data_IF_393354238663
#
_entry.id   IF_393354238663
#
_cell.length_a   1.000
_cell.length_b   1.000
_cell.length_c   1.000
_cell.angle_alpha   90.00
_cell.angle_beta   90.00
_cell.angle_gamma   90.00
#
_symmetry.space_group_name_H-M   'P 1'
#
loop_
_entity.id
_entity.type
_entity.pdbx_description
1 polymer ?
#
# COMPACT_ATOMS: atom_id res chain seq x y z
N UNK A 1 -6.07 -17.25 12.61
CA UNK A 1 -4.92 -16.82 12.03
C UNK A 1 -5.65 -16.95 10.14
N UNK A 2 -6.12 -17.74 9.41
CA UNK A 2 -6.11 -18.31 8.32
C UNK A 2 -7.73 -16.99 7.80
N UNK A 3 -8.58 -17.12 9.25
CA UNK A 3 -9.93 -16.40 8.91
C UNK A 3 -9.88 -14.95 8.44
N UNK A 4 -8.98 -14.33 9.18
CA UNK A 4 -8.31 -13.04 9.35
C UNK A 4 -7.89 -12.14 8.02
N UNK A 5 -6.87 -13.32 7.46
CA UNK A 5 -6.11 -13.29 6.05
C UNK A 5 -7.42 -13.56 4.71
N UNK A 6 -8.20 -14.50 5.08
CA UNK A 6 -9.31 -14.19 3.92
C UNK A 6 -10.46 -13.68 3.70
N UNK A 7 -10.35 -12.71 5.23
CA UNK A 7 -11.69 -11.69 5.35
C UNK A 7 -10.62 -10.29 4.40
N UNK A 8 -9.27 -10.26 4.81
CA UNK A 8 -8.09 -9.10 4.14
C UNK A 8 -8.49 -9.05 2.61
N UNK A 9 -8.01 -10.31 2.41
CA UNK A 9 -7.99 -10.60 0.98
C UNK A 9 -9.09 -10.14 0.03
N UNK A 10 -10.97 -10.88 0.59
CA UNK A 10 -12.11 -10.21 0.32
C UNK A 10 -12.11 -8.55 0.00
N UNK A 11 -12.01 -8.23 1.10
CA UNK A 11 -12.15 -6.67 1.43
C UNK A 11 -11.48 -5.95 0.66
N UNK A 12 -9.81 -6.73 0.15
CA UNK A 12 -8.94 -6.09 -0.47
C UNK A 12 -9.25 -5.96 -1.81
N UNK A 13 -9.75 -7.07 -2.65
CA UNK A 13 -10.35 -7.39 -4.18
C UNK A 13 -11.92 -6.32 -4.03
N UNK A 14 -12.68 -5.98 -3.39
CA UNK A 14 -13.59 -5.31 -3.07
C UNK A 14 -13.28 -3.63 -3.31
N UNK A 15 -12.17 -3.38 -2.26
CA UNK A 15 -11.74 -1.83 -2.39
C UNK A 15 -11.01 -2.15 -4.14
N UNK A 16 -10.50 -2.48 -4.73
CA UNK A 16 -9.76 -2.71 -6.01
C UNK A 16 -10.90 -2.90 -6.95
N UNK A 17 -11.73 -3.14 -7.05
CA UNK A 17 -12.82 -3.19 -8.14
C UNK A 17 -13.86 -1.64 -7.68
N UNK A 18 -13.42 -1.15 -6.73
CA UNK A 18 -14.03 0.16 -6.73
C UNK A 18 -13.14 1.28 -7.72
N UNK A 19 -11.90 1.48 -6.88
CA UNK A 19 -10.48 1.52 -7.61
C UNK A 19 -10.49 1.48 -9.09
N UNK A 20 -10.62 0.20 -9.77
CA UNK A 20 -11.05 -0.09 -11.09
C UNK A 20 -12.11 0.87 -11.50
N UNK A 21 -13.62 0.54 -10.81
CA UNK A 21 -14.51 1.23 -11.36
C UNK A 21 -15.13 2.89 -11.84
N UNK A 22 -14.19 3.61 -10.30
CA UNK A 22 -13.23 5.02 -10.72
C UNK A 22 -12.83 5.23 -12.00
N UNK A 23 -11.47 4.40 -12.23
CA UNK A 23 -10.71 4.24 -12.71
C UNK A 23 -11.35 4.48 -14.42
N UNK A 24 -12.36 3.74 -14.58
CA UNK A 24 -12.68 3.45 -15.46
C UNK A 24 -14.15 4.56 -16.08
N UNK A 25 -14.99 4.99 -15.22
CA UNK A 25 -16.01 5.69 -15.11
C UNK A 25 -15.84 6.94 -15.70
N UNK A 26 -14.76 7.44 -14.87
CA UNK A 26 -14.35 8.82 -14.43
C UNK A 26 -12.81 9.47 -14.85
N UNK A 27 -12.73 7.95 -15.74
CA UNK A 27 -10.76 8.51 -15.88
C UNK A 27 -9.75 8.63 -14.54
N UNK A 28 -10.15 8.44 -13.70
CA UNK A 28 -9.65 8.87 -12.25
C UNK A 28 -7.69 8.06 -12.48
N UNK A 29 -6.93 8.67 -12.09
CA UNK A 29 -5.40 8.56 -11.34
C UNK A 29 -6.25 8.23 -10.30
N UNK A 30 -5.54 6.66 -9.81
CA UNK A 30 -6.06 5.87 -8.63
C UNK A 30 -4.92 4.76 -8.26
N UNK A 31 -4.15 4.82 -7.17
CA UNK A 31 -3.15 3.81 -6.73
C UNK A 31 -4.06 3.15 -5.49
N UNK A 32 -4.26 2.48 -5.31
CA UNK A 32 -4.26 1.63 -4.15
C UNK A 32 -3.57 0.36 -3.50
N UNK A 33 -2.39 0.89 -2.45
CA UNK A 33 -1.58 -0.19 -1.97
C UNK A 33 -1.86 -0.80 -0.68
N UNK A 34 -1.84 -2.47 -0.15
CA UNK A 34 -2.35 -2.78 0.82
C UNK A 34 -1.48 -3.72 1.19
N UNK A 35 -0.87 -2.92 2.68
CA UNK A 35 0.04 -3.95 3.31
C UNK A 35 -0.67 -5.00 4.08
N UNK A 36 -0.37 -6.19 4.57
CA UNK A 36 -0.75 -7.08 5.02
C UNK A 36 0.44 -7.83 5.77
N UNK A 37 0.53 -7.94 7.74
CA UNK A 37 1.55 -8.19 8.32
C UNK A 37 2.61 -9.09 7.98
N UNK A 38 1.87 -10.24 7.45
CA UNK A 38 2.68 -11.45 7.41
C UNK A 38 2.63 -12.09 5.73
N UNK A 39 2.22 -10.79 4.84
CA UNK A 39 1.65 -11.25 3.38
C UNK A 39 2.37 -10.48 2.45
N UNK A 40 2.38 -10.62 1.52
CA UNK A 40 3.02 -9.91 0.01
C UNK A 40 1.98 -8.67 -0.01
N UNK A 41 2.59 -7.36 -0.35
CA UNK A 41 1.81 -6.11 -0.72
C UNK A 41 1.14 -6.51 -1.74
N UNK A 42 -0.51 -5.90 -1.66
CA UNK A 42 -1.24 -6.25 -2.83
C UNK A 42 -1.08 -4.62 -3.34
N UNK A 43 -1.31 -4.57 -4.79
CA UNK A 43 -1.35 -3.12 -5.43
C UNK A 43 -2.15 -3.22 -6.77
N UNK A 44 -2.98 -1.99 -6.62
CA UNK A 44 -3.61 -1.60 -7.66
C UNK A 44 -3.03 0.03 -8.59
N UNK A 45 -3.57 -0.10 -9.62
CA UNK A 45 -2.84 1.24 -9.96
C UNK A 45 -3.64 1.66 -11.45
N UNK A 46 -4.07 2.58 -11.91
CA UNK A 46 -4.75 3.49 -13.16
C UNK A 46 -4.05 4.63 -13.47
N UNK A 47 -2.91 4.73 -14.47
CA UNK A 47 -2.40 3.93 -15.17
C UNK A 47 -2.00 2.59 -14.72
N UNK A 48 -0.50 3.31 -14.34
CA UNK A 48 -0.35 1.97 -13.47
C UNK A 48 0.00 3.28 -11.88
N UNK A 49 0.23 1.76 -11.18
CA UNK A 49 0.58 2.20 -9.60
C UNK A 49 1.88 2.91 -9.61
N UNK A 50 2.80 2.76 -10.68
CA UNK A 50 4.35 2.91 -10.47
C UNK A 50 3.89 5.13 -10.79
N UNK A 51 2.89 5.02 -11.81
CA UNK A 51 2.91 6.23 -12.73
C UNK A 51 2.42 7.44 -11.27
N UNK A 52 1.00 6.67 -10.47
CA UNK A 52 0.49 7.64 -10.01
C UNK A 52 1.42 8.20 -8.87
N UNK A 53 2.09 6.77 -8.21
CA UNK A 53 2.73 7.17 -7.21
C UNK A 53 4.01 8.51 -7.65
N UNK A 54 4.73 8.14 -8.40
CA UNK A 54 5.77 9.09 -9.04
C UNK A 54 5.07 10.58 -8.77
N UNK A 55 3.62 11.13 -9.61
CA UNK A 55 2.85 12.24 -9.66
C UNK A 55 2.77 13.05 -8.35
N UNK A 56 2.88 12.22 -7.01
CA UNK A 56 2.40 12.94 -5.85
C UNK A 56 3.38 12.42 -4.63
N UNK A 57 4.59 11.65 -5.04
CA UNK A 57 5.85 11.52 -4.64
C UNK A 57 6.84 11.93 -5.10
N UNK A 58 6.76 13.25 -5.25
CA UNK A 58 7.94 13.80 -6.63
C UNK A 58 9.02 14.02 -6.32
N UNK A 59 9.89 13.14 -5.11
CA UNK A 59 11.01 12.77 -4.74
C UNK A 59 11.54 11.49 -5.97
N UNK A 60 10.68 11.21 -6.22
CA UNK A 60 10.57 9.82 -7.32
C UNK A 60 10.71 10.81 -8.42
N UNK A 61 10.35 11.27 -9.23
CA UNK A 61 10.28 12.21 -10.31
C UNK A 61 11.96 12.09 -10.83
N UNK A 62 12.80 12.53 -9.80
CA UNK A 62 14.10 13.01 -9.60
C UNK A 62 14.86 11.21 -9.98
N UNK A 63 14.26 10.26 -9.78
CA UNK A 63 15.26 9.14 -9.99
C UNK A 63 14.40 8.31 -11.14
N UNK A 64 12.93 8.80 -11.47
CA UNK A 64 12.60 8.15 -12.98
C UNK A 64 13.28 8.86 -14.09
N UNK A 65 14.31 9.09 -14.38
CA UNK A 65 15.80 9.67 -15.37
C UNK A 65 15.32 7.63 -16.01
N UNK A 66 15.10 7.98 -17.23
CA UNK A 66 15.85 6.45 -18.13
C UNK A 66 16.64 6.30 -17.73
N UNK A 67 18.16 6.61 -16.99
CA UNK A 67 19.20 6.00 -17.13
C UNK A 67 19.33 5.92 -15.95
N UNK A 68 18.72 5.68 -14.94
CA UNK A 68 18.36 5.07 -13.03
C UNK A 68 17.12 4.47 -12.92
N UNK A 69 16.27 3.90 -13.53
CA UNK A 69 15.26 2.73 -13.98
C UNK A 69 15.22 2.10 -12.57
N UNK A 70 16.62 1.56 -12.23
CA UNK A 70 16.88 0.11 -10.98
C UNK A 70 17.07 0.90 -9.66
N UNK A 71 17.24 2.33 -9.30
CA UNK A 71 17.90 3.08 -8.25
C UNK A 71 16.53 3.53 -7.69
N UNK A 72 15.77 4.20 -8.60
CA UNK A 72 14.64 4.47 -8.03
C UNK A 72 13.41 3.36 -7.64
N UNK A 73 13.54 2.27 -7.99
CA UNK A 73 12.96 1.16 -7.81
C UNK A 73 13.01 1.25 -5.98
N UNK A 74 14.74 0.93 -5.83
CA UNK A 74 15.19 0.58 -4.75
C UNK A 74 14.51 1.54 -3.67
N UNK A 75 14.53 2.98 -3.84
CA UNK A 75 14.11 4.31 -2.94
C UNK A 75 12.57 3.96 -2.94
N UNK A 76 11.72 3.75 -3.78
CA UNK A 76 10.31 3.38 -3.73
C UNK A 76 9.88 2.47 -2.69
N UNK A 77 10.74 0.92 -2.95
CA UNK A 77 10.92 0.28 -2.03
C UNK A 77 11.28 0.37 -0.59
N UNK A 78 12.22 1.41 -0.70
CA UNK A 78 12.83 1.34 0.72
C UNK A 78 11.49 2.76 1.43
N UNK A 79 11.01 3.46 0.65
CA UNK A 79 9.95 4.81 1.24
C UNK A 79 8.85 3.80 1.94
N UNK A 80 8.31 2.74 0.67
CA UNK A 80 6.99 1.38 0.97
C UNK A 80 7.61 0.67 2.33
N UNK A 81 8.57 0.44 2.69
CA UNK A 81 9.30 -0.03 3.83
C UNK A 81 9.46 0.51 4.91
N UNK A 82 9.39 1.78 4.87
CA UNK A 82 9.26 2.91 6.49
C UNK A 82 7.92 3.13 6.24
N UNK A 83 6.73 3.06 5.31
CA UNK A 83 5.27 3.29 5.60
C UNK A 83 5.10 2.03 6.19
N UNK A 84 5.52 0.54 5.79
CA UNK A 84 4.96 -0.49 6.46
C UNK A 84 5.29 -0.58 7.97
N UNK A 85 6.43 -0.50 8.22
CA UNK A 85 7.00 -0.65 9.65
C UNK A 85 6.67 0.45 10.27
N UNK A 86 5.95 1.55 9.83
CA UNK A 86 5.46 2.73 10.74
C UNK A 86 3.81 2.29 10.64
N UNK A 87 3.29 1.67 9.57
CA UNK A 87 1.63 1.02 10.01
C UNK A 87 1.71 0.12 10.84
N UNK A 88 2.79 -0.88 10.42
CA UNK A 88 3.07 -2.34 11.60
C UNK A 88 3.15 -1.30 12.97
N UNK A 89 4.19 -0.81 13.40
CA UNK A 89 4.14 -0.63 14.75
C UNK A 89 2.89 -0.30 15.29
N UNK A 90 2.00 0.75 14.69
CA UNK A 90 0.65 1.61 14.86
C UNK A 90 0.01 0.77 15.35
N UNK A 91 0.16 -0.68 14.19
CA UNK A 91 -0.80 -2.52 14.52
C UNK A 91 -0.34 -2.66 16.26
N UNK A 92 1.09 -2.57 15.97
CA UNK A 92 1.37 -2.91 17.37
C UNK A 92 1.16 -2.33 18.61
N UNK A 93 0.98 -1.03 18.68
CA UNK A 93 0.55 -0.19 20.14
C UNK A 93 -0.66 -0.23 20.18
N UNK A 94 -1.40 -0.60 19.22
CA UNK A 94 -3.12 -0.78 19.39
C UNK A 94 -3.70 -2.23 20.05
N UNK A 95 -2.97 -3.39 19.62
CA UNK A 95 -2.73 -4.37 19.77
C UNK A 95 -2.36 -4.64 21.39
N UNK A 96 -1.42 -4.01 21.84
CA UNK A 96 -0.63 -4.33 22.98
C UNK A 96 -1.92 -3.10 24.20
N UNK A 97 -2.76 -1.96 23.50
CA UNK A 97 -3.81 -1.38 24.27
C UNK A 97 -4.88 -2.51 24.50
N UNK A 98 -5.23 -3.09 23.96
CA UNK A 98 -6.64 -4.02 23.84
C UNK A 98 -6.13 -4.92 24.88
N UNK A 99 -4.92 -5.40 25.19
CA UNK A 99 -4.70 -6.95 26.23
C UNK A 99 -4.50 -5.95 27.01
N UNK A 100 -3.91 -4.77 27.60
CA UNK A 100 -3.78 -3.93 28.74
C UNK A 100 -4.86 -3.67 29.42
N UNK A 101 -6.53 -3.62 28.48
CA UNK A 101 -7.49 -3.28 28.70
C UNK A 101 -8.42 -4.82 29.74
N UNK A 102 -7.70 -6.17 28.88
CA UNK A 102 -8.41 -7.14 29.50
C UNK A 102 -7.70 -7.44 30.75
N UNK A 103 -6.95 -7.36 31.29
CA UNK A 103 -5.98 -7.58 32.28
C UNK A 103 -6.16 -7.09 33.45
N UNK A 104 -7.03 -5.73 33.55
CA UNK A 104 -7.14 -4.62 34.29
C UNK A 104 -8.80 -4.90 34.59
#
# INVERSE_FOLDING_TARGET
MAQSQTSFLERTNTLFSMAKDLSWEFGAHITVVAFFPTGEPKAYGAPTAGSVLCTYLPEIHRLSSPACSEMAGRLLLGALEVLRTDVQRHLDVMESSRKENMQS
#
